data_IF_109430296011
#
_entry.id   IF_109430296011
#
_cell.length_a   1.000
_cell.length_b   1.000
_cell.length_c   1.000
_cell.angle_alpha   90.00
_cell.angle_beta   90.00
_cell.angle_gamma   90.00
#
_symmetry.space_group_name_H-M   'P 1'
#
loop_
_entity.id
_entity.type
_entity.pdbx_description
1 polymer ?
#
# COMPACT_ATOMS: atom_id res chain seq x y z
N UNK A 1 71.45 19.45 24.63
CA UNK A 1 70.42 20.43 24.69
C UNK A 1 69.73 20.53 23.13
N UNK A 2 70.25 19.53 22.43
CA UNK A 2 69.00 19.04 21.40
C UNK A 2 68.31 18.12 21.12
N UNK A 3 68.04 17.17 22.31
CA UNK A 3 67.26 15.94 22.54
C UNK A 3 65.82 15.90 22.38
N UNK A 4 65.21 16.99 22.96
CA UNK A 4 63.74 17.30 23.39
C UNK A 4 63.55 18.21 22.11
N UNK A 5 63.85 19.34 20.95
CA UNK A 5 63.62 19.53 20.04
C UNK A 5 63.18 18.93 18.81
N UNK A 6 63.82 17.23 18.94
CA UNK A 6 63.50 16.65 17.91
C UNK A 6 62.16 15.72 17.63
N UNK A 7 61.76 16.02 19.22
CA UNK A 7 60.42 15.54 19.47
C UNK A 7 59.44 15.92 19.33
N UNK A 8 59.30 17.63 19.81
CA UNK A 8 58.53 18.34 19.32
C UNK A 8 57.85 18.91 18.16
N UNK A 9 58.72 18.48 17.21
CA UNK A 9 58.94 18.62 15.55
C UNK A 9 58.01 17.51 15.49
N UNK A 10 58.19 16.04 15.86
CA UNK A 10 57.64 15.26 15.53
C UNK A 10 55.74 15.27 15.86
N UNK A 11 55.42 15.55 16.55
CA UNK A 11 54.02 15.58 17.46
C UNK A 11 53.52 16.84 16.22
N UNK A 12 53.78 17.79 15.79
CA UNK A 12 53.32 18.90 14.74
C UNK A 12 52.92 18.24 13.69
N UNK A 13 53.76 17.09 12.71
CA UNK A 13 53.23 16.89 11.64
C UNK A 13 51.95 16.07 11.69
N UNK A 14 51.45 14.94 12.69
CA UNK A 14 50.93 14.00 12.77
C UNK A 14 49.24 14.45 12.62
N UNK A 15 48.83 15.75 12.44
CA UNK A 15 47.50 16.24 13.02
C UNK A 15 46.85 17.30 11.92
N UNK A 16 47.67 17.22 10.70
CA UNK A 16 47.35 17.71 9.26
C UNK A 16 46.25 16.57 8.31
N UNK A 17 46.74 14.82 8.24
CA UNK A 17 45.84 14.58 7.23
C UNK A 17 44.22 13.78 7.95
N UNK A 18 43.66 14.64 8.44
CA UNK A 18 42.37 13.74 8.91
C UNK A 18 41.26 14.63 8.56
N UNK A 19 42.02 15.83 7.77
CA UNK A 19 40.24 16.65 7.09
C UNK A 19 40.28 16.79 5.70
N UNK A 20 39.61 15.51 5.36
CA UNK A 20 39.25 15.39 3.71
C UNK A 20 38.94 14.34 3.39
N UNK A 21 38.05 13.94 4.49
CA UNK A 21 37.47 12.46 3.54
C UNK A 21 35.21 12.34 4.19
N UNK A 22 35.54 14.13 4.13
CA UNK A 22 33.57 14.01 4.90
C UNK A 22 33.01 14.61 2.98
N UNK A 23 33.61 14.92 2.10
CA UNK A 23 32.77 16.03 1.41
C UNK A 23 32.48 15.28 0.16
N UNK A 24 33.15 13.76 -0.05
CA UNK A 24 32.72 13.13 -1.18
C UNK A 24 31.47 11.69 -1.20
N UNK A 25 31.23 11.64 0.25
CA UNK A 25 29.89 10.56 0.18
C UNK A 25 28.85 11.77 0.16
N UNK A 26 28.56 12.66 1.12
CA UNK A 26 27.44 13.65 0.44
C UNK A 26 27.01 13.97 -0.73
N UNK A 27 28.17 14.41 -1.13
CA UNK A 27 28.15 14.53 -2.95
C UNK A 27 27.10 13.41 -3.78
N UNK A 28 27.43 12.21 -3.46
CA UNK A 28 27.24 10.69 -3.78
C UNK A 28 26.05 10.41 -3.90
N UNK A 29 25.45 10.94 -2.25
CA UNK A 29 23.74 10.28 -2.26
C UNK A 29 22.80 11.42 -2.30
N UNK A 30 23.81 12.58 -2.80
CA UNK A 30 23.13 13.74 -3.74
C UNK A 30 22.67 13.76 -5.46
N UNK A 31 23.17 12.87 -5.76
CA UNK A 31 22.70 12.59 -6.98
C UNK A 31 22.39 11.52 -7.42
N UNK A 32 22.08 10.54 -6.19
CA UNK A 32 20.88 9.03 -6.86
C UNK A 32 19.72 9.79 -6.09
N UNK A 33 19.46 10.93 -5.80
CA UNK A 33 18.14 11.24 -5.37
C UNK A 33 17.56 12.14 -6.84
N UNK A 34 16.96 11.43 -7.59
CA UNK A 34 15.83 12.05 -8.52
C UNK A 34 16.58 12.32 -10.04
N UNK A 35 16.78 11.67 -10.80
CA UNK A 35 16.73 11.15 -12.30
C UNK A 35 15.13 10.97 -12.42
N UNK A 36 14.35 12.07 -12.50
CA UNK A 36 12.85 12.23 -12.92
C UNK A 36 12.66 11.96 -14.68
N UNK A 37 13.75 11.52 -15.35
CA UNK A 37 14.00 11.51 -16.52
C UNK A 37 13.36 9.22 -16.77
N UNK A 38 13.67 9.27 -15.49
CA UNK A 38 13.36 7.55 -16.22
C UNK A 38 12.05 7.10 -15.18
N UNK A 39 11.34 7.85 -14.90
CA UNK A 39 9.73 7.97 -14.19
C UNK A 39 9.20 7.18 -15.35
N UNK A 40 9.06 7.91 -16.60
CA UNK A 40 8.13 8.19 -17.83
C UNK A 40 7.91 6.80 -18.32
N UNK A 41 8.62 5.38 -18.40
CA UNK A 41 8.51 4.01 -18.59
C UNK A 41 7.45 3.50 -17.82
N UNK A 42 7.49 3.99 -16.54
CA UNK A 42 6.65 3.70 -15.35
C UNK A 42 5.23 4.34 -15.63
N UNK A 43 4.89 5.73 -16.18
CA UNK A 43 3.98 6.12 -16.04
C UNK A 43 2.79 5.29 -17.25
N UNK A 44 3.41 5.44 -18.13
CA UNK A 44 3.45 4.58 -19.45
C UNK A 44 2.79 3.52 -19.41
N UNK A 45 3.41 2.75 -18.64
CA UNK A 45 3.27 0.95 -18.38
C UNK A 45 2.18 0.80 -17.10
N UNK A 46 1.32 1.47 -16.86
CA UNK A 46 0.25 1.67 -16.61
C UNK A 46 -0.64 1.80 -17.14
N UNK A 47 -1.48 1.28 -17.59
CA UNK A 47 -2.72 1.29 -18.21
C UNK A 47 -3.84 2.58 -17.23
N UNK A 48 -3.54 3.33 -18.73
CA UNK A 48 -4.45 5.00 -18.11
C UNK A 48 -5.91 4.20 -17.64
N UNK A 49 -5.95 4.31 -16.25
CA UNK A 49 -7.17 4.01 -15.60
C UNK A 49 -8.32 4.75 -15.80
N UNK A 50 -8.81 4.14 -16.96
CA UNK A 50 -10.27 5.10 -17.84
C UNK A 50 -11.54 5.37 -16.12
N UNK A 51 -11.43 6.35 -16.22
CA UNK A 51 -12.11 7.30 -15.30
C UNK A 51 -13.41 7.23 -15.54
N UNK A 52 -13.64 6.82 -16.71
CA UNK A 52 -15.39 6.83 -17.24
C UNK A 52 -15.63 5.08 -16.45
N UNK A 53 -15.03 4.35 -16.61
CA UNK A 53 -15.24 3.28 -16.53
C UNK A 53 -15.50 2.56 -14.81
N UNK A 54 -17.30 2.35 -14.13
CA UNK A 54 -17.58 2.60 -13.43
C UNK A 54 -16.86 1.17 -12.52
N UNK A 55 -16.07 0.28 -12.93
CA UNK A 55 -15.58 -0.58 -12.43
C UNK A 55 -14.00 -0.58 -12.93
N UNK A 56 -13.38 -1.18 -12.31
CA UNK A 56 -11.67 -1.85 -12.56
C UNK A 56 -11.19 -2.59 -11.19
N UNK A 57 -10.17 -3.24 -11.84
CA UNK A 57 -9.73 -4.28 -10.88
C UNK A 57 -8.73 -3.45 -9.68
N UNK A 58 -9.08 -3.80 -8.34
CA UNK A 58 -8.65 -3.37 -7.57
C UNK A 58 -8.51 -4.40 -6.38
N UNK A 59 -8.99 -4.29 -5.29
CA UNK A 59 -8.99 -5.53 -4.24
C UNK A 59 -9.87 -5.22 -3.01
N UNK A 60 -10.75 -6.26 -2.85
CA UNK A 60 -11.33 -7.06 -1.38
C UNK A 60 -11.10 -7.45 -0.24
N UNK A 61 -11.88 -7.48 0.82
CA UNK A 61 -11.04 -8.62 2.07
C UNK A 61 -12.27 -9.94 2.02
N UNK A 62 -11.82 -10.93 1.70
CA UNK A 62 -13.03 -11.79 1.48
C UNK A 62 -12.83 -12.23 3.24
N UNK A 63 -13.98 -12.05 4.17
CA UNK A 63 -14.23 -12.87 5.34
C UNK A 63 -14.62 -13.97 5.62
N UNK A 64 -15.34 -14.41 4.56
CA UNK A 64 -16.30 -15.87 4.75
C UNK A 64 -16.18 -16.83 3.44
N UNK A 65 -16.54 -18.03 3.40
CA UNK A 65 -16.37 -19.29 2.55
C UNK A 65 -16.60 -20.10 3.29
N UNK A 66 -18.05 -20.50 2.31
CA UNK A 66 -18.61 -21.92 3.18
C UNK A 66 -19.95 -22.17 2.12
N UNK A 67 -20.65 -23.27 2.13
CA UNK A 67 -21.95 -23.88 1.34
C UNK A 67 -22.37 -23.37 2.19
N UNK A 68 -22.58 -22.91 2.89
CA UNK A 68 -24.30 -22.66 3.59
C UNK A 68 -24.38 -20.98 2.82
N UNK A 69 -25.84 -20.82 2.32
CA UNK A 69 -25.96 -19.53 1.72
C UNK A 69 -26.65 -19.19 3.59
N UNK A 70 -27.07 -19.66 4.67
CA UNK A 70 -27.83 -18.91 5.65
C UNK A 70 -26.92 -18.63 6.54
N UNK A 71 -25.66 -19.14 6.34
CA UNK A 71 -24.44 -18.86 7.55
C UNK A 71 -23.66 -18.09 6.90
N UNK A 72 -23.65 -17.88 4.96
CA UNK A 72 -22.90 -16.94 4.99
C UNK A 72 -23.91 -15.51 5.31
N UNK A 73 -25.47 -15.51 5.12
CA UNK A 73 -26.25 -14.46 5.55
C UNK A 73 -26.17 -13.69 6.90
N UNK A 74 -25.82 -14.80 7.91
CA UNK A 74 -25.65 -14.20 9.25
C UNK A 74 -24.33 -13.74 9.17
N UNK A 75 -23.41 -14.51 8.91
CA UNK A 75 -22.32 -13.66 9.09
C UNK A 75 -22.30 -12.16 8.36
N UNK A 76 -23.49 -11.98 7.25
CA UNK A 76 -23.83 -10.51 6.31
C UNK A 76 -23.92 -9.70 7.41
N UNK A 77 -24.97 -9.89 8.16
CA UNK A 77 -26.00 -9.47 9.09
C UNK A 77 -25.48 -9.10 10.51
N UNK A 78 -24.09 -10.07 10.87
CA UNK A 78 -23.53 -9.68 12.14
C UNK A 78 -21.84 -8.61 11.48
N UNK A 79 -22.29 -8.56 10.34
CA UNK A 79 -20.85 -8.04 9.55
C UNK A 79 -21.41 -6.35 9.86
N UNK A 80 -22.25 -6.18 9.18
CA UNK A 80 -22.91 -4.68 9.11
C UNK A 80 -23.55 -4.28 10.69
N UNK A 81 -24.03 -5.43 11.44
CA UNK A 81 -23.87 -4.73 13.03
C UNK A 81 -22.43 -3.93 13.35
N UNK A 82 -21.56 -4.65 13.24
CA UNK A 82 -20.35 -4.34 13.59
C UNK A 82 -19.40 -3.34 12.79
N UNK A 83 -19.40 -3.24 11.29
CA UNK A 83 -19.13 -2.31 10.17
C UNK A 83 -20.34 -1.53 9.13
N UNK A 84 -21.24 -1.07 9.68
CA UNK A 84 -21.94 -0.54 9.03
C UNK A 84 -21.70 0.60 7.53
N UNK A 85 -20.35 1.50 7.70
CA UNK A 85 -19.77 1.90 6.27
C UNK A 85 -19.34 1.50 5.99
N UNK A 86 -19.21 -0.21 5.96
CA UNK A 86 -17.72 -0.85 4.56
C UNK A 86 -19.06 -1.51 4.12
N UNK A 87 -19.25 -1.72 2.67
CA UNK A 87 -20.04 -2.57 2.30
C UNK A 87 -19.47 -4.14 1.71
N UNK A 88 -20.60 -4.71 1.47
CA UNK A 88 -21.02 -6.38 1.84
C UNK A 88 -20.98 -7.08 0.56
N UNK A 89 -20.12 -7.83 -0.11
CA UNK A 89 -21.45 -8.63 -1.19
C UNK A 89 -20.64 -10.18 -0.86
N UNK A 90 -21.48 -10.47 -1.31
CA UNK A 90 -21.89 -12.17 -1.15
C UNK A 90 -22.18 -12.68 -2.49
N UNK A 91 -21.44 -13.40 -3.10
CA UNK A 91 -21.10 -13.91 -3.98
C UNK A 91 -21.43 -15.45 -4.26
N UNK A 92 -21.95 -15.86 -5.24
CA UNK A 92 -21.97 -17.70 -4.83
C UNK A 92 -21.02 -18.33 -6.74
N UNK A 93 -19.80 -18.72 -5.68
CA UNK A 93 -18.73 -19.11 -6.65
C UNK A 93 -19.02 -20.87 -6.38
N UNK A 94 -19.85 -21.51 -7.01
CA UNK A 94 -19.90 -22.97 -6.67
C UNK A 94 -18.81 -23.93 -6.50
N UNK A 95 -18.59 -24.37 -5.14
CA UNK A 95 -20.05 -24.68 -4.31
C UNK A 95 -19.80 -23.65 -3.73
N UNK A 96 -19.11 -22.99 -3.29
CA UNK A 96 -19.16 -22.03 -2.38
C UNK A 96 -19.96 -20.30 -2.19
N UNK A 97 -20.36 -20.26 -1.06
CA UNK A 97 -20.95 -18.55 -0.88
C UNK A 97 -19.38 -17.96 -0.40
N UNK A 98 -19.12 -16.85 -1.10
CA UNK A 98 -18.50 -16.07 -0.13
C UNK A 98 -18.78 -14.43 -0.39
N UNK A 99 -17.83 -14.17 1.06
CA UNK A 99 -18.55 -13.20 1.66
C UNK A 99 -17.23 -12.23 1.42
N UNK A 100 -17.43 -10.91 0.75
CA UNK A 100 -16.18 -10.39 0.11
C UNK A 100 -16.59 -8.55 1.15
N UNK A 101 -15.77 -7.78 1.60
CA UNK A 101 -15.74 -6.28 1.91
C UNK A 101 -15.04 -5.27 1.45
N UNK A 102 -15.25 -4.14 1.20
CA UNK A 102 -14.82 -2.83 1.11
C UNK A 102 -14.34 -2.84 -0.34
N UNK A 103 -14.18 -1.82 -1.08
CA UNK A 103 -13.73 -1.52 -2.33
C UNK A 103 -12.45 -0.42 -2.29
N UNK A 104 -11.31 -0.98 -2.88
CA UNK A 104 -10.39 -0.43 -2.60
C UNK A 104 -9.36 -0.84 -3.82
N UNK A 105 -9.09 0.43 -4.87
CA UNK A 105 -8.09 1.04 -5.27
C UNK A 105 -6.82 0.22 -5.59
N UNK A 106 -6.13 0.42 -3.73
CA UNK A 106 -5.06 -0.06 -3.89
C UNK A 106 -4.63 -0.72 -2.83
N UNK A 107 -3.62 -1.66 -3.08
CA UNK A 107 -3.37 -3.00 -2.08
C UNK A 107 -2.89 -2.58 -0.44
N UNK A 108 -2.70 -1.22 -0.50
CA UNK A 108 -1.63 -0.86 0.83
C UNK A 108 -3.24 -0.36 1.91
N UNK A 109 -4.04 0.24 1.17
CA UNK A 109 -5.69 0.24 1.56
C UNK A 109 -6.46 -0.69 2.09
N UNK A 110 -6.49 -1.49 1.74
CA UNK A 110 -6.82 -2.64 1.69
C UNK A 110 -6.43 -3.74 2.86
N UNK A 111 -5.29 -3.64 2.75
CA UNK A 111 -4.21 -4.15 4.11
C UNK A 111 -4.69 -3.44 5.11
N UNK A 112 -4.60 -2.30 5.48
CA UNK A 112 -4.63 -1.34 6.70
C UNK A 112 -6.00 -1.56 7.69
N UNK A 113 -6.80 -1.86 6.19
CA UNK A 113 -8.26 -2.25 6.78
C UNK A 113 -8.43 -3.90 7.04
N UNK A 114 -8.00 -4.83 6.49
CA UNK A 114 -7.77 -6.11 6.72
C UNK A 114 -7.21 -6.61 7.97
N UNK A 115 -6.13 -5.57 8.72
CA UNK A 115 -5.88 -5.63 9.83
C UNK A 115 -6.83 -5.49 11.02
N UNK A 116 -7.76 -4.63 11.06
CA UNK A 116 -8.38 -3.93 11.48
C UNK A 116 -9.81 -5.13 11.45
N UNK A 117 -10.04 -5.71 10.41
CA UNK A 117 -11.18 -6.81 10.50
C UNK A 117 -10.43 -8.38 10.70
N UNK A 118 -9.51 -8.51 10.94
CA UNK A 118 -8.48 -9.71 11.49
C UNK A 118 -9.09 -9.58 12.95
N UNK A 119 -8.85 -8.83 13.56
CA UNK A 119 -9.93 -9.21 15.02
C UNK A 119 -10.75 -9.57 15.24
N UNK A 120 -11.70 -9.29 14.12
CA UNK A 120 -13.08 -9.98 14.79
C UNK A 120 -13.64 -11.40 13.20
N UNK A 121 -12.43 -11.29 12.27
CA UNK A 121 -12.61 -12.49 11.53
C UNK A 121 -11.19 -12.73 10.82
N UNK A 122 -10.44 -13.56 11.93
CA UNK A 122 -9.14 -13.98 11.83
C UNK A 122 -8.83 -14.47 9.99
N UNK A 123 -9.73 -15.44 10.25
CA UNK A 123 -9.73 -16.28 8.42
C UNK A 123 -9.71 -15.15 7.10
N UNK A 124 -9.84 -13.57 7.71
CA UNK A 124 -10.52 -12.78 6.29
C UNK A 124 -8.43 -12.69 5.71
N UNK A 125 -8.89 -12.54 4.65
CA UNK A 125 -7.56 -12.36 3.68
C UNK A 125 -7.96 -11.50 2.21
N UNK A 126 -6.68 -10.75 2.32
CA UNK A 126 -7.05 -9.81 0.54
C UNK A 126 -6.94 -10.28 -0.80
N UNK A 127 -8.19 -10.41 -1.60
CA UNK A 127 -7.85 -10.69 -3.15
C UNK A 127 -8.25 -9.57 -3.56
N UNK A 128 -7.67 -10.23 -5.34
CA UNK A 128 -8.28 -9.22 -5.85
C UNK A 128 -9.51 -9.54 -6.53
N UNK A 129 -10.06 -8.26 -7.30
CA UNK A 129 -11.84 -8.42 -7.53
C UNK A 129 -11.85 -7.36 -8.28
N UNK A 130 -13.20 -7.33 -8.64
CA UNK A 130 -13.32 -6.00 -9.69
C UNK A 130 -14.56 -5.29 -8.47
N UNK A 131 -13.72 -3.82 -8.36
CA UNK A 131 -14.55 -3.34 -7.40
C UNK A 131 -14.94 -2.13 -8.14
N UNK A 132 -15.98 -1.65 -7.57
CA UNK A 132 -16.56 -0.38 -8.06
C UNK A 132 -15.91 1.13 -7.32
N UNK A 133 -16.06 2.26 -8.62
CA UNK A 133 -14.85 2.98 -8.07
C UNK A 133 -15.81 4.08 -7.17
N UNK A 134 -15.51 4.40 -6.00
CA UNK A 134 -15.79 4.88 -4.94
C UNK A 134 -15.69 6.34 -5.30
N UNK A 135 -17.03 7.40 -5.60
CA UNK A 135 -17.38 8.42 -6.15
C UNK A 135 -18.33 8.59 -7.90
N UNK A 136 -18.45 7.83 -8.23
CA UNK A 136 -19.30 7.73 -9.23
C UNK A 136 -20.06 7.81 -8.92
N UNK A 137 -20.94 8.83 -8.19
CA UNK A 137 -22.65 9.14 -7.78
C UNK A 137 -23.64 8.71 -8.45
N UNK A 138 -24.56 8.10 -8.56
CA UNK A 138 -25.81 7.53 -9.50
C UNK A 138 -26.13 8.92 -9.74
N UNK A 139 -25.66 9.83 -10.52
CA UNK A 139 -26.28 10.88 -11.09
C UNK A 139 -27.01 10.90 -12.22
N UNK A 140 -27.27 9.44 -12.67
CA UNK A 140 -27.61 9.42 -14.38
C UNK A 140 -28.73 8.26 -14.25
N UNK A 141 -29.58 8.83 -13.08
CA UNK A 141 -30.85 7.80 -13.37
C UNK A 141 -31.86 8.40 -13.08
N UNK A 142 -32.22 9.65 -13.05
CA UNK A 142 -33.19 10.47 -13.48
C UNK A 142 -33.51 11.53 -14.34
N UNK A 143 -33.41 10.85 -15.49
CA UNK A 143 -34.28 11.55 -17.06
C UNK A 143 -34.35 10.63 -18.09
N UNK A 144 -35.65 10.56 -17.67
CA UNK A 144 -36.76 9.88 -18.65
C UNK A 144 -37.99 10.40 -17.86
#
# INVERSE_FOLDING_TARGET
MYKNIFFTLIMFCGHTLLAQAEDTATNALKSSIIDHSNVQPYISAHPMIDKKKPFFQGYRIQIFSGNSKEEANKVKTDFYRKFSSMRCYLTYQQPYYKLRVGDYEDQESAKLDAKKLARTYPSSFLVPDEVRRTGTSEVEKEKK
#
